data_IF_882250078577
#
_entry.id   IF_882250078577
#
_cell.length_a   1.000
_cell.length_b   1.000
_cell.length_c   1.000
_cell.angle_alpha   90.00
_cell.angle_beta   90.00
_cell.angle_gamma   90.00
#
_symmetry.space_group_name_H-M   'P 1'
#
loop_
_entity.id
_entity.type
_entity.pdbx_description
1 polymer ?
#
# COMPACT_ATOMS: atom_id res chain seq x y z
N UNK A 1 63.58 -5.75 72.32
CA UNK A 1 64.09 -6.11 70.04
C UNK A 1 63.05 -6.89 70.09
N UNK A 2 62.29 -5.68 68.49
CA UNK A 2 61.77 -6.39 67.65
C UNK A 2 61.00 -7.30 67.59
N UNK A 3 59.45 -7.37 67.00
CA UNK A 3 59.13 -6.04 66.04
C UNK A 3 57.31 -6.60 66.12
N UNK A 4 57.24 -5.27 65.31
CA UNK A 4 55.92 -5.05 64.91
C UNK A 4 55.20 -5.96 63.61
N UNK A 5 54.28 -6.52 63.64
CA UNK A 5 53.89 -6.97 62.67
C UNK A 5 51.72 -7.13 62.61
N UNK A 6 51.46 -5.90 62.15
CA UNK A 6 50.03 -5.15 61.91
C UNK A 6 49.33 -6.57 60.78
N UNK A 7 48.23 -6.65 61.49
CA UNK A 7 46.78 -7.56 61.17
C UNK A 7 45.85 -6.94 61.10
N UNK A 8 45.32 -6.99 60.29
CA UNK A 8 43.75 -5.85 59.61
C UNK A 8 42.87 -6.76 60.59
N UNK A 9 41.61 -6.21 61.15
CA UNK A 9 40.62 -7.06 61.62
C UNK A 9 39.25 -7.13 60.17
N UNK A 10 39.12 -7.85 60.61
CA UNK A 10 37.79 -8.67 59.39
C UNK A 10 36.74 -7.80 59.18
N UNK A 11 36.11 -7.89 57.96
CA UNK A 11 35.31 -7.29 57.38
C UNK A 11 34.16 -8.04 57.64
N UNK A 12 32.84 -7.09 58.13
CA UNK A 12 31.59 -7.98 58.61
C UNK A 12 30.52 -7.61 56.96
N UNK A 13 30.20 -8.93 57.29
CA UNK A 13 28.74 -9.44 56.15
C UNK A 13 28.06 -8.50 56.56
N UNK A 14 27.41 -7.68 55.02
CA UNK A 14 26.34 -7.32 54.89
C UNK A 14 25.25 -7.78 53.43
N UNK A 15 24.12 -8.56 54.65
CA UNK A 15 23.23 -8.81 53.72
C UNK A 15 22.74 -8.63 52.57
N UNK A 16 22.89 -9.42 51.51
CA UNK A 16 21.98 -8.87 50.27
C UNK A 16 20.16 -9.29 50.48
N UNK A 17 19.35 -8.01 50.05
CA UNK A 17 18.10 -7.86 50.26
C UNK A 17 18.16 -8.53 49.13
N UNK A 18 16.57 -9.15 48.79
CA UNK A 18 16.63 -9.73 47.42
C UNK A 18 15.81 -8.60 46.25
N UNK A 19 16.82 -8.49 45.08
CA UNK A 19 16.02 -7.57 43.84
C UNK A 19 14.61 -7.99 43.87
N UNK A 20 13.63 -7.31 43.99
CA UNK A 20 12.79 -7.15 43.26
C UNK A 20 12.36 -7.10 41.50
N UNK A 21 11.90 -7.98 40.97
CA UNK A 21 12.07 -7.79 39.18
C UNK A 21 11.29 -6.81 39.05
N UNK A 22 12.13 -5.50 38.84
CA UNK A 22 11.35 -4.39 37.94
C UNK A 22 10.05 -4.96 37.29
N UNK A 23 9.30 -4.27 37.39
CA UNK A 23 7.93 -4.39 36.29
C UNK A 23 8.80 -3.58 35.01
N UNK A 24 8.67 -4.67 33.94
CA UNK A 24 9.29 -4.10 32.78
C UNK A 24 7.65 -4.06 31.34
N UNK A 25 7.84 -2.28 31.35
CA UNK A 25 7.04 -2.23 30.70
C UNK A 25 7.30 -2.32 29.43
N UNK A 26 6.20 -2.79 28.42
CA UNK A 26 6.77 -2.91 27.62
C UNK A 26 7.11 -2.09 26.07
N UNK A 27 7.96 -2.04 25.64
CA UNK A 27 8.28 -1.15 24.80
C UNK A 27 7.85 -1.87 23.48
N UNK A 28 6.78 -1.17 22.79
CA UNK A 28 6.69 -0.85 21.42
C UNK A 28 5.14 -0.28 21.28
N UNK A 29 4.08 -0.21 21.88
CA UNK A 29 3.21 0.09 21.68
C UNK A 29 2.73 1.55 21.20
N UNK A 30 3.48 2.77 21.52
CA UNK A 30 3.29 4.00 21.02
C UNK A 30 3.26 4.15 19.30
N UNK A 31 4.44 3.27 18.86
CA UNK A 31 4.99 3.92 17.50
C UNK A 31 3.80 3.35 16.48
N UNK A 32 3.08 2.02 16.80
CA UNK A 32 2.21 1.07 16.26
C UNK A 32 0.81 1.90 16.31
N UNK A 33 0.34 2.81 17.04
CA UNK A 33 -0.83 3.79 17.70
C UNK A 33 -0.81 4.62 16.16
N UNK A 34 0.52 4.97 16.08
CA UNK A 34 0.34 6.30 15.52
C UNK A 34 0.54 5.52 13.98
N UNK A 35 1.19 4.16 13.60
CA UNK A 35 1.11 3.55 12.75
C UNK A 35 -0.81 3.59 12.06
N UNK A 36 -1.84 2.95 13.08
CA UNK A 36 -2.70 3.01 12.64
C UNK A 36 -3.37 4.46 12.43
N UNK A 37 -3.16 5.44 13.25
CA UNK A 37 -4.22 6.74 12.70
C UNK A 37 -3.04 7.24 11.69
N UNK A 38 -2.55 6.95 10.87
CA UNK A 38 -1.61 7.15 9.96
C UNK A 38 -2.31 6.58 8.07
N UNK A 39 -2.32 5.56 9.15
CA UNK A 39 -2.95 5.11 7.63
C UNK A 39 -4.61 4.56 7.74
N UNK A 40 -5.06 5.21 8.47
CA UNK A 40 -6.46 5.68 8.60
C UNK A 40 -7.37 4.06 9.12
N UNK A 41 -6.30 3.38 9.67
CA UNK A 41 -6.88 2.22 9.85
C UNK A 41 -8.06 2.54 11.54
N UNK A 42 -8.27 3.29 12.26
CA UNK A 42 -9.34 3.80 12.85
C UNK A 42 -10.52 3.97 12.73
N UNK A 43 -10.24 3.86 11.30
CA UNK A 43 -12.06 3.89 10.50
C UNK A 43 -13.04 5.54 10.93
N UNK A 44 -11.58 6.62 10.23
CA UNK A 44 -12.19 8.25 10.44
C UNK A 44 -13.44 8.48 9.86
N UNK A 45 -14.55 8.67 10.22
CA UNK A 45 -16.01 9.26 10.03
C UNK A 45 -16.04 9.93 8.96
N UNK A 46 -17.18 9.64 7.70
CA UNK A 46 -17.06 10.46 6.89
C UNK A 46 -16.35 10.71 5.60
N UNK A 47 -15.05 9.53 5.47
CA UNK A 47 -13.97 9.70 4.49
C UNK A 47 -15.03 9.59 3.36
N UNK A 48 -14.50 9.88 1.62
CA UNK A 48 -14.87 9.04 0.20
C UNK A 48 -13.75 8.14 0.28
N UNK A 49 -13.87 7.38 -0.76
CA UNK A 49 -13.04 6.80 -1.50
C UNK A 49 -11.66 7.61 -1.82
N UNK A 50 -12.62 8.59 -2.69
CA UNK A 50 -11.26 9.76 -2.77
C UNK A 50 -10.30 10.50 -2.10
N UNK A 51 -10.93 10.48 -0.83
CA UNK A 51 -10.12 11.27 0.24
C UNK A 51 -9.30 10.31 0.99
N UNK A 52 -9.79 8.78 1.11
CA UNK A 52 -8.82 7.85 1.84
C UNK A 52 -7.47 7.55 0.78
N UNK A 53 -7.95 7.74 -0.55
CA UNK A 53 -6.67 7.33 -1.40
C UNK A 53 -5.58 8.35 -1.20
N UNK A 54 -6.42 10.05 -1.13
CA UNK A 54 -5.79 10.72 -1.16
C UNK A 54 -4.86 11.58 -0.21
N UNK A 55 -5.43 10.69 0.92
CA UNK A 55 -4.25 11.01 2.22
C UNK A 55 -3.84 9.61 2.50
N UNK A 56 -3.77 8.41 1.55
CA UNK A 56 -2.46 7.50 1.63
C UNK A 56 -1.45 7.84 0.65
N UNK A 57 -1.89 8.95 -0.46
CA UNK A 57 -0.98 8.92 -1.32
C UNK A 57 -1.40 8.17 -2.87
N UNK A 58 -1.19 6.64 -2.01
CA UNK A 58 -1.85 5.89 -3.26
C UNK A 58 -2.03 4.58 -2.57
N UNK A 59 -2.70 4.14 -3.28
CA UNK A 59 -3.64 2.63 -2.22
C UNK A 59 -3.25 1.51 -3.35
N UNK A 60 -2.35 0.37 -3.04
CA UNK A 60 -2.01 -0.70 -4.19
C UNK A 60 -3.31 -1.77 -4.42
N UNK A 61 -3.64 -1.62 -5.81
CA UNK A 61 -5.15 -2.17 -7.06
C UNK A 61 -4.19 -2.83 -8.00
N UNK A 62 -3.41 -3.96 -7.80
CA UNK A 62 -3.47 -4.97 -8.57
C UNK A 62 -3.95 -6.30 -8.69
N UNK A 63 -4.60 -6.36 -7.42
CA UNK A 63 -5.89 -6.98 -7.34
C UNK A 63 -7.23 -6.13 -6.65
N UNK A 64 -8.23 -6.16 -8.03
CA UNK A 64 -9.24 -5.03 -7.16
C UNK A 64 -10.34 -5.57 -6.16
N UNK A 65 -10.17 -6.60 -5.50
CA UNK A 65 -11.10 -7.12 -4.55
C UNK A 65 -10.25 -7.08 -3.45
N UNK A 66 -9.07 -7.14 -3.61
CA UNK A 66 -8.32 -7.03 -2.30
C UNK A 66 -8.12 -5.69 -2.07
N UNK A 67 -8.23 -4.46 -3.16
CA UNK A 67 -8.17 -2.78 -2.91
C UNK A 67 -9.36 -2.87 -2.28
N UNK A 68 -10.83 -3.53 -2.72
CA UNK A 68 -12.33 -2.77 -2.52
C UNK A 68 -11.57 -3.10 -0.63
N UNK A 69 -11.54 -4.46 -0.42
CA UNK A 69 -11.19 -4.87 0.77
C UNK A 69 -10.32 -3.79 1.80
N UNK A 70 -9.57 -3.18 0.69
CA UNK A 70 -8.29 -2.05 1.59
C UNK A 70 -9.32 -0.72 2.29
N UNK A 71 -10.14 -0.43 1.33
CA UNK A 71 -11.00 0.83 1.41
C UNK A 71 -11.99 0.65 3.14
N UNK A 72 -12.46 -0.88 2.70
CA UNK A 72 -13.31 -1.55 4.12
C UNK A 72 -12.65 -0.76 5.26
N UNK A 73 -11.45 -1.76 5.15
CA UNK A 73 -10.60 -1.46 6.43
C UNK A 73 -9.75 0.00 7.28
N UNK A 74 -10.50 0.76 6.22
CA UNK A 74 -10.49 2.18 6.80
C UNK A 74 -11.51 3.01 6.85
N UNK A 75 -13.28 2.30 6.28
CA UNK A 75 -14.17 2.80 6.41
C UNK A 75 -15.26 1.64 7.22
N UNK A 76 -15.97 2.18 8.08
CA UNK A 76 -16.85 1.88 7.88
C UNK A 76 -18.21 1.65 7.51
N UNK A 77 -18.51 2.24 6.71
CA UNK A 77 -19.74 2.89 5.70
C UNK A 77 -19.84 2.67 4.58
N UNK A 78 -18.43 2.63 3.67
CA UNK A 78 -18.36 2.36 2.55
C UNK A 78 -18.50 1.16 1.99
N UNK A 79 -19.20 1.16 0.68
CA UNK A 79 -19.61 -0.53 -0.17
C UNK A 79 -18.98 -0.28 -1.23
N UNK A 80 -18.54 -1.15 -1.84
CA UNK A 80 -17.94 -1.74 -3.07
C UNK A 80 -18.11 -0.53 -4.06
N UNK A 81 -19.79 -0.44 -4.33
CA UNK A 81 -20.35 0.34 -5.07
C UNK A 81 -20.16 2.21 -4.94
N UNK A 82 -19.63 2.37 -3.35
CA UNK A 82 -19.29 3.50 -3.75
C UNK A 82 -17.62 3.89 -4.50
N UNK A 83 -16.56 3.16 -3.99
CA UNK A 83 -15.38 2.81 -4.52
C UNK A 83 -15.52 2.73 -6.27
N UNK A 84 -16.51 1.70 -6.86
CA UNK A 84 -16.56 1.63 -8.37
C UNK A 84 -17.15 3.54 -8.87
N UNK A 85 -18.42 3.81 -7.72
CA UNK A 85 -18.66 4.80 -8.04
C UNK A 85 -17.63 6.54 -8.36
N UNK A 86 -17.18 6.21 -7.33
CA UNK A 86 -15.76 7.31 -7.73
C UNK A 86 -14.65 6.81 -8.53
N UNK A 87 -14.40 5.53 -8.87
CA UNK A 87 -13.78 5.49 -10.27
C UNK A 87 -14.23 5.96 -11.56
N UNK A 88 -15.45 5.66 -11.61
CA UNK A 88 -16.47 5.96 -12.92
C UNK A 88 -16.47 7.52 -12.72
N UNK A 89 -16.99 8.11 -11.50
CA UNK A 89 -16.66 9.75 -11.34
C UNK A 89 -15.20 9.79 -11.61
N UNK A 90 -14.16 8.93 -11.89
CA UNK A 90 -12.74 10.03 -12.45
C UNK A 90 -12.28 10.53 -10.77
N UNK A 91 -12.76 10.60 -10.10
CA UNK A 91 -12.40 10.84 -8.63
C UNK A 91 -10.93 10.05 -7.86
N UNK A 92 -10.98 8.88 -8.31
CA UNK A 92 -10.56 8.01 -7.83
C UNK A 92 -9.92 7.46 -10.02
N UNK A 93 -8.33 7.25 -9.79
CA UNK A 93 -7.69 6.96 -11.47
C UNK A 93 -6.89 5.21 -11.02
N UNK A 94 -7.18 4.24 -11.36
CA UNK A 94 -5.97 2.90 -11.50
C UNK A 94 -5.20 2.98 -12.73
N UNK A 95 -3.58 3.09 -12.26
CA UNK A 95 -2.86 3.36 -13.06
C UNK A 95 -1.44 2.73 -12.36
N UNK A 96 -0.13 2.48 -13.52
CA UNK A 96 0.82 1.73 -13.24
C UNK A 96 1.31 3.51 -12.08
N UNK A 97 1.58 3.50 -10.62
CA UNK A 97 2.33 4.15 -9.87
C UNK A 97 3.48 3.64 -8.71
N UNK A 98 3.85 3.76 -7.59
CA UNK A 98 4.95 3.18 -6.94
C UNK A 98 5.16 2.31 -7.04
N UNK A 99 6.38 1.71 -7.43
CA UNK A 99 7.28 0.23 -7.72
C UNK A 99 6.83 -0.50 -8.94
N UNK A 100 6.15 0.49 -10.04
CA UNK A 100 5.49 0.18 -10.90
C UNK A 100 4.41 -1.08 -11.10
N UNK A 101 3.84 -0.98 -9.76
CA UNK A 101 2.93 -1.55 -9.86
C UNK A 101 1.22 -0.92 -10.03
N UNK A 102 0.70 -1.74 -10.26
CA UNK A 102 -0.96 -0.40 -10.32
C UNK A 102 -1.67 -0.03 -8.66
N UNK A 103 -2.05 1.18 -8.83
CA UNK A 103 -2.42 1.52 -7.75
C UNK A 103 -3.83 2.68 -8.20
N UNK A 104 -4.75 2.41 -7.28
CA UNK A 104 -5.63 3.86 -7.33
C UNK A 104 -4.74 4.60 -6.68
N UNK A 105 -4.85 6.08 -7.33
CA UNK A 105 -4.67 7.39 -7.04
C UNK A 105 -6.00 8.19 -7.21
N UNK A 106 -5.74 9.62 -6.49
CA UNK A 106 -6.25 10.68 -6.43
C UNK A 106 -6.13 11.34 -7.75
N UNK A 107 -7.53 11.84 -8.52
CA UNK A 107 -7.15 11.93 -9.77
C UNK A 107 -6.01 13.29 -10.05
N UNK A 108 -6.19 14.36 -8.41
CA UNK A 108 -5.31 15.61 -8.50
C UNK A 108 -3.85 15.41 -8.20
N UNK A 109 -3.51 14.01 -7.97
CA UNK A 109 -2.50 13.61 -7.27
C UNK A 109 -1.25 13.05 -8.70
N UNK A 110 -2.57 12.69 -9.84
CA UNK A 110 -1.44 11.77 -10.99
C UNK A 110 -0.21 12.77 -11.32
N UNK A 111 -0.25 14.40 -11.36
CA UNK A 111 0.41 15.03 -12.32
C UNK A 111 2.14 14.54 -11.39
N UNK A 112 2.47 14.92 -10.46
CA UNK A 112 3.37 14.95 -9.49
C UNK A 112 3.78 12.97 -9.05
N UNK A 113 2.86 12.16 -8.91
CA UNK A 113 3.07 10.65 -8.78
C UNK A 113 3.95 10.13 -10.24
N UNK A 114 3.11 10.98 -11.67
CA UNK A 114 3.63 10.33 -12.81
C UNK A 114 4.97 10.76 -12.83
N UNK A 115 5.59 12.02 -12.58
CA UNK A 115 6.47 12.93 -12.51
C UNK A 115 7.89 11.89 -12.07
N UNK A 116 7.69 11.12 -11.37
CA UNK A 116 8.20 9.84 -10.70
C UNK A 116 8.57 9.02 -10.66
N UNK A 117 7.31 7.86 -11.05
CA UNK A 117 7.47 6.65 -11.14
C UNK A 117 7.29 6.13 -12.71
N UNK A 118 7.84 6.74 -13.89
CA UNK A 118 7.99 6.50 -14.86
C UNK A 118 9.21 5.86 -14.94
N UNK A 119 9.15 4.92 -16.40
CA UNK A 119 9.32 3.56 -16.24
C UNK A 119 10.19 2.82 -17.80
N UNK A 120 10.35 3.59 -19.27
CA UNK A 120 9.95 3.19 -20.64
C UNK A 120 11.12 2.44 -20.51
N UNK A 121 12.34 2.07 -19.98
CA UNK A 121 13.38 1.51 -20.68
C UNK A 121 12.95 -0.31 -20.77
N UNK A 122 12.68 -0.66 -19.17
CA UNK A 122 12.24 -1.33 -19.02
C UNK A 122 11.03 -2.18 -19.76
N UNK A 123 10.16 -1.54 -19.96
CA UNK A 123 8.64 -1.59 -21.37
C UNK A 123 9.46 -1.77 -22.47
N UNK A 124 10.10 -0.47 -22.94
CA UNK A 124 10.71 -0.70 -24.10
C UNK A 124 11.34 -2.48 -24.07
N UNK A 125 12.28 -2.63 -23.70
CA UNK A 125 13.42 -3.92 -23.43
C UNK A 125 12.12 -5.06 -23.24
N UNK A 126 11.01 -5.18 -22.90
CA UNK A 126 9.52 -6.23 -22.74
C UNK A 126 8.87 -6.24 -23.88
N UNK A 127 8.80 -5.02 -24.85
CA UNK A 127 8.04 -5.08 -26.03
C UNK A 127 8.54 -5.94 -27.14
N UNK A 128 10.02 -5.72 -26.85
CA UNK A 128 10.85 -6.37 -27.70
C UNK A 128 10.41 -8.03 -27.67
N UNK A 129 10.96 -8.46 -26.46
CA UNK A 129 10.91 -9.80 -26.30
C UNK A 129 9.67 -10.48 -26.18
N UNK A 130 8.66 -9.48 -26.36
CA UNK A 130 7.37 -10.06 -26.72
C UNK A 130 6.81 -9.94 -28.02
N UNK A 131 7.96 -9.99 -28.90
CA UNK A 131 7.86 -9.73 -30.44
C UNK A 131 6.92 -8.63 -30.83
N UNK A 132 6.68 -7.52 -30.34
CA UNK A 132 5.84 -6.44 -30.67
C UNK A 132 6.50 -5.63 -31.79
N UNK A 133 5.66 -5.71 -32.94
CA UNK A 133 6.25 -5.10 -34.68
C UNK A 133 6.28 -3.99 -34.96
N UNK A 134 6.00 -2.85 -33.63
CA UNK A 134 5.57 -1.40 -34.10
C UNK A 134 6.95 -0.78 -33.86
N UNK A 135 7.00 0.05 -35.11
CA UNK A 135 7.98 1.42 -35.51
C UNK A 135 7.75 2.16 -34.17
N UNK A 136 6.54 2.71 -34.00
CA UNK A 136 5.82 3.42 -32.82
C UNK A 136 4.82 2.54 -32.35
N UNK A 137 5.93 1.97 -30.77
CA UNK A 137 4.80 1.28 -30.37
C UNK A 137 3.85 2.22 -29.78
N UNK A 138 4.54 3.56 -28.97
CA UNK A 138 3.38 4.21 -27.80
C UNK A 138 2.04 4.93 -29.07
N UNK A 139 2.72 5.43 -30.61
CA UNK A 139 1.25 6.14 -30.81
C UNK A 139 0.49 5.02 -31.65
N UNK A 140 0.43 3.42 -31.65
CA UNK A 140 -0.07 2.62 -32.32
C UNK A 140 -0.90 2.70 -30.86
N UNK A 141 -0.72 2.03 -29.62
CA UNK A 141 -1.70 1.72 -28.48
C UNK A 141 -2.70 3.07 -28.42
N UNK A 142 -2.27 4.22 -28.70
CA UNK A 142 -2.74 5.58 -28.40
C UNK A 142 -3.96 5.63 -29.40
N UNK A 143 -3.30 5.42 -30.58
CA UNK A 143 -4.84 5.37 -31.67
C UNK A 143 -5.55 4.40 -31.61
N UNK A 144 -4.94 3.44 -30.66
CA UNK A 144 -6.18 2.02 -31.06
C UNK A 144 -6.89 2.02 -29.48
N UNK A 145 -6.91 3.27 -29.25
CA UNK A 145 -7.75 3.30 -27.32
C UNK A 145 -8.71 4.57 -27.63
N UNK A 146 -8.11 5.56 -28.55
CA UNK A 146 -8.86 6.86 -28.94
C UNK A 146 -10.34 6.72 -29.29
N UNK A 147 -11.30 7.48 -29.07
CA UNK A 147 -12.46 7.13 -29.07
C UNK A 147 -13.44 6.20 -28.65
N UNK A 148 -12.50 4.86 -28.18
CA UNK A 148 -13.39 3.72 -28.05
C UNK A 148 -14.23 3.40 -26.56
N UNK A 149 -13.46 4.39 -25.86
CA UNK A 149 -13.82 3.55 -24.37
C UNK A 149 -13.30 2.65 -23.81
N UNK A 150 -14.03 1.90 -22.93
CA UNK A 150 -12.96 1.35 -21.84
C UNK A 150 -13.17 -0.14 -22.92
N UNK A 151 -11.55 -0.69 -23.61
CA UNK A 151 -11.58 -2.12 -24.24
C UNK A 151 -10.70 -2.82 -22.78
N UNK A 152 -11.37 -4.08 -23.48
CA UNK A 152 -10.64 -5.07 -22.72
C UNK A 152 -9.45 -5.68 -23.42
N UNK A 153 -8.43 -6.34 -22.25
CA UNK A 153 -7.29 -6.61 -23.49
C UNK A 153 -7.41 -7.59 -24.16
N UNK A 154 -8.44 -8.31 -24.24
CA UNK A 154 -9.17 -9.06 -25.82
C UNK A 154 -9.49 -8.05 -26.80
N UNK A 155 -9.90 -6.98 -26.70
CA UNK A 155 -10.78 -5.58 -27.38
C UNK A 155 -9.57 -5.24 -28.18
N UNK A 156 -8.25 -5.34 -27.47
CA UNK A 156 -7.03 -4.59 -27.63
C UNK A 156 -6.07 -5.58 -28.75
N UNK A 157 -6.58 -6.99 -28.37
CA UNK A 157 -5.60 -7.57 -29.29
C UNK A 157 -6.66 -7.81 -30.63
N UNK A 158 -8.05 -7.85 -30.58
CA UNK A 158 -8.44 -7.74 -31.95
C UNK A 158 -8.08 -6.84 -32.87
N UNK A 159 -8.28 -5.78 -32.36
CA UNK A 159 -7.93 -4.40 -32.93
C UNK A 159 -6.51 -3.91 -33.18
N UNK A 160 -5.50 -4.63 -32.21
CA UNK A 160 -3.59 -4.74 -32.75
C UNK A 160 -4.24 -5.56 -34.08
N UNK A 161 -4.61 -6.22 -34.66
CA UNK A 161 -4.57 -7.20 -35.62
C UNK A 161 -3.35 -7.85 -35.87
N UNK A 162 -3.09 -8.80 -34.96
CA UNK A 162 -1.30 -9.23 -34.69
C UNK A 162 -0.04 -8.40 -34.36
N UNK A 163 -0.08 -6.81 -34.12
CA UNK A 163 0.91 -6.36 -33.95
C UNK A 163 1.32 -6.42 -32.30
N UNK A 164 0.30 -6.95 -31.90
CA UNK A 164 0.96 -7.38 -30.31
C UNK A 164 0.07 -8.49 -29.95
N UNK A 165 0.53 -9.51 -28.55
CA UNK A 165 -0.46 -10.22 -28.21
C UNK A 165 0.16 -10.73 -26.81
N UNK A 166 -0.79 -11.12 -25.86
CA UNK A 166 -0.16 -11.73 -24.58
C UNK A 166 0.05 -10.66 -23.62
N UNK A 167 1.79 -10.63 -23.34
CA UNK A 167 1.76 -9.60 -22.43
C UNK A 167 2.67 -8.81 -23.30
N UNK A 168 2.71 -8.83 -24.16
CA UNK A 168 3.22 -7.37 -25.48
C UNK A 168 1.87 -5.93 -25.45
N UNK A 169 0.41 -6.42 -25.32
CA UNK A 169 -0.41 -6.07 -25.05
C UNK A 169 -0.30 -4.72 -24.21
N UNK A 170 -0.06 -5.94 -22.71
CA UNK A 170 -0.06 -5.13 -21.54
C UNK A 170 1.21 -4.16 -21.15
N UNK A 171 2.74 -4.25 -22.28
CA UNK A 171 3.51 -3.85 -21.67
C UNK A 171 3.10 -2.58 -23.19
N UNK A 172 2.34 -2.48 -23.90
CA UNK A 172 2.10 -1.33 -25.13
C UNK A 172 1.28 -0.13 -24.19
N UNK A 173 0.06 -0.71 -23.21
CA UNK A 173 -1.07 0.11 -22.19
C UNK A 173 -0.13 0.82 -21.22
N UNK A 174 1.19 -0.34 -20.60
CA UNK A 174 1.55 0.22 -19.43
C UNK A 174 2.91 1.51 -20.62
N UNK A 175 3.03 1.29 -21.59
CA UNK A 175 3.85 2.50 -21.94
C UNK A 175 3.33 3.71 -22.20
N UNK A 176 1.74 3.40 -22.46
CA UNK A 176 0.47 4.24 -22.88
C UNK A 176 0.71 5.22 -21.73
N UNK A 177 0.18 4.29 -20.51
CA UNK A 177 0.02 4.80 -18.98
C UNK A 177 1.12 5.49 -18.90
N UNK A 178 2.47 4.92 -18.59
CA UNK A 178 3.86 5.87 -18.77
C UNK A 178 3.86 7.19 -18.94
N UNK A 179 3.20 7.35 -20.14
CA UNK A 179 3.28 8.81 -21.26
C UNK A 179 1.93 9.64 -20.93
N UNK A 180 1.20 9.14 -20.06
CA UNK A 180 -0.35 9.69 -19.37
C UNK A 180 -1.19 10.06 -20.97
N UNK A 181 -1.13 8.76 -21.58
CA UNK A 181 -1.98 8.42 -22.82
C UNK A 181 -2.89 7.61 -22.63
N UNK A 182 -2.91 7.12 -21.25
CA UNK A 182 -4.18 5.99 -20.92
C UNK A 182 -4.58 5.30 -19.51
N UNK A 183 -4.53 4.97 -18.88
CA UNK A 183 -5.24 4.58 -17.93
C UNK A 183 -6.24 3.72 -17.82
N UNK A 184 -6.27 2.56 -16.34
CA UNK A 184 -7.40 1.79 -16.58
C UNK A 184 -8.52 1.79 -16.41
N UNK A 185 -9.53 1.54 -17.03
CA UNK A 185 -11.11 1.75 -16.59
C UNK A 185 -11.69 0.74 -15.67
N UNK A 186 -12.67 0.63 -15.12
CA UNK A 186 -13.59 -0.14 -14.21
C UNK A 186 -13.63 -1.63 -15.14
N UNK A 187 -13.83 -2.41 -14.23
CA UNK A 187 -13.79 -3.93 -14.94
C UNK A 187 -15.21 -4.15 -15.43
N UNK A 188 -14.55 -4.76 -16.62
CA UNK A 188 -16.09 -5.63 -17.61
C UNK A 188 -16.19 -7.05 -17.01
N UNK A 189 -17.01 -7.18 -17.01
CA UNK A 189 -17.32 -8.43 -16.14
C UNK A 189 -15.88 -9.45 -15.66
N UNK A 190 -15.28 -8.92 -14.58
CA UNK A 190 -14.07 -8.62 -14.01
C UNK A 190 -12.83 -9.00 -14.46
N UNK A 191 -12.76 -8.48 -15.40
CA UNK A 191 -11.47 -8.21 -16.37
C UNK A 191 -10.93 -6.62 -16.34
N UNK A 192 -9.27 -6.50 -16.64
CA UNK A 192 -9.13 -5.19 -16.50
C UNK A 192 -9.84 -4.30 -17.79
N UNK A 193 -10.01 -3.03 -18.26
CA UNK A 193 -10.16 -2.47 -19.17
C UNK A 193 -9.47 -1.29 -19.55
N UNK A 194 -9.17 -0.78 -20.91
CA UNK A 194 -7.91 0.09 -20.81
C UNK A 194 -8.65 1.60 -21.59
N UNK A 195 -8.19 2.56 -21.22
CA UNK A 195 -9.13 3.79 -21.78
C UNK A 195 -8.01 4.48 -22.22
N UNK A 196 -8.20 5.34 -23.49
CA UNK A 196 -7.67 6.83 -23.54
C UNK A 196 -7.87 7.68 -22.58
N UNK A 197 -6.39 8.51 -21.99
CA UNK A 197 -6.68 9.24 -20.74
C UNK A 197 -7.54 10.44 -21.06
N UNK A 198 -7.16 11.25 -22.47
CA UNK A 198 -7.59 12.41 -22.62
C UNK A 198 -9.35 12.71 -22.87
N UNK A 199 -9.87 11.35 -23.60
CA UNK A 199 -10.99 11.12 -23.18
C UNK A 199 -12.07 10.52 -22.44
N UNK A 200 -10.79 10.03 -21.12
CA UNK A 200 -11.86 9.29 -20.27
C UNK A 200 -11.65 10.69 -19.13
N UNK A 201 -10.42 10.80 -18.75
CA UNK A 201 -10.16 12.48 -17.22
C UNK A 201 -10.49 13.27 -18.34
N UNK A 202 -10.37 13.66 -19.77
CA UNK A 202 -10.69 15.21 -20.09
C UNK A 202 -9.69 16.02 -20.70
N UNK A 203 -8.07 15.24 -20.54
CA UNK A 203 -7.18 15.68 -20.89
C UNK A 203 -6.01 14.62 -20.87
N UNK A 204 -4.82 14.37 -21.26
CA UNK A 204 -4.05 13.12 -21.08
C UNK A 204 -3.42 13.88 -19.77
N UNK A 205 -2.60 12.74 -18.68
CA UNK A 205 -2.01 13.42 -17.44
C UNK A 205 -0.50 13.54 -17.79
N UNK A 206 -0.04 15.24 -17.76
CA UNK A 206 0.83 16.00 -17.54
C UNK A 206 1.86 15.77 -16.48
N UNK A 207 3.28 15.90 -16.67
CA UNK A 207 3.55 15.05 -15.87
C UNK A 207 4.11 16.93 -14.90
N UNK A 208 4.12 17.03 -13.42
CA UNK A 208 4.83 17.94 -12.77
C UNK A 208 6.19 18.70 -13.12
N UNK A 209 6.33 19.38 -14.17
CA UNK A 209 7.33 19.72 -14.51
C UNK A 209 8.64 20.14 -13.62
N UNK A 210 7.94 20.64 -12.18
CA UNK A 210 8.91 20.77 -10.97
C UNK A 210 9.31 19.25 -10.44
N UNK A 211 10.38 18.95 -10.86
CA UNK A 211 10.55 17.40 -10.14
C UNK A 211 10.84 17.74 -8.62
N UNK A 212 11.28 18.93 -8.25
CA UNK A 212 11.44 18.95 -6.88
C UNK A 212 10.77 19.18 -5.89
N UNK A 213 9.83 20.00 -6.58
CA UNK A 213 8.28 20.11 -5.91
C UNK A 213 7.33 18.59 -5.94
N UNK A 214 7.56 17.97 -7.05
CA UNK A 214 6.77 16.93 -7.11
C UNK A 214 7.68 15.88 -6.01
N UNK A 215 8.86 15.24 -6.28
CA UNK A 215 9.70 15.03 -4.96
C UNK A 215 9.20 15.35 -3.27
N UNK A 216 9.11 16.31 -2.70
CA UNK A 216 9.10 17.47 -1.77
C UNK A 216 7.03 16.77 -1.59
N UNK A 217 6.11 17.06 -2.78
CA UNK A 217 5.23 16.60 -2.22
C UNK A 217 5.09 14.90 -2.15
N UNK A 218 5.76 14.34 -2.75
CA UNK A 218 5.40 12.48 -2.29
C UNK A 218 5.58 12.37 -1.11
N UNK A 219 7.16 12.61 -0.55
CA UNK A 219 7.77 13.13 0.81
C UNK A 219 6.62 13.38 2.07
N UNK A 220 6.09 14.54 1.42
CA UNK A 220 4.75 15.24 2.70
C UNK A 220 3.85 13.85 2.79
N UNK A 221 3.23 13.86 2.11
CA UNK A 221 2.15 12.66 1.57
C UNK A 221 2.58 11.11 2.11
N UNK A 222 4.01 10.51 1.47
CA UNK A 222 3.79 9.38 2.16
C UNK A 222 4.48 9.82 3.51
N UNK A 223 4.89 10.74 4.48
CA UNK A 223 5.16 10.75 6.02
C UNK A 223 3.58 10.88 6.91
N UNK A 224 3.16 11.26 6.14
CA UNK A 224 1.40 11.48 7.22
C UNK A 224 0.77 10.44 6.62
N UNK A 225 1.21 9.69 5.70
CA UNK A 225 -0.09 8.20 5.65
C UNK A 225 1.33 6.93 6.68
N UNK A 226 2.40 7.27 6.40
CA UNK A 226 3.59 6.35 7.19
C UNK A 226 4.33 6.90 8.00
N UNK A 227 3.90 6.53 9.41
CA UNK A 227 4.42 7.01 10.74
C UNK A 227 4.72 5.59 11.40
N UNK A 228 5.80 5.65 12.32
CA UNK A 228 7.36 6.12 12.14
C UNK A 228 7.84 5.56 10.56
N UNK A 229 8.38 6.67 10.19
CA UNK A 229 8.95 5.80 8.60
C UNK A 229 10.20 6.30 8.93
N UNK A 230 11.28 6.00 7.26
CA UNK A 230 12.71 6.52 7.11
C UNK A 230 12.50 6.74 5.67
N UNK A 231 13.26 7.92 5.07
CA UNK A 231 14.06 7.73 3.53
C UNK A 231 14.18 6.29 3.07
N UNK A 232 14.12 5.70 3.57
CA UNK A 232 14.72 4.01 3.29
C UNK A 232 13.43 3.48 2.85
N UNK A 233 12.79 3.65 3.82
CA UNK A 233 10.85 3.15 3.53
C UNK A 233 10.67 3.73 2.72
N UNK A 234 10.27 5.19 2.13
CA UNK A 234 10.11 6.05 1.21
C UNK A 234 10.96 5.25 -0.07
N UNK A 235 11.94 5.31 -0.28
CA UNK A 235 12.79 4.87 -1.20
C UNK A 235 12.53 3.32 -1.93
N UNK A 236 12.30 2.35 -0.79
CA UNK A 236 11.26 0.83 -0.60
C UNK A 236 9.94 1.25 -1.43
N UNK A 237 9.04 2.55 -0.52
CA UNK A 237 7.18 2.19 -1.00
C UNK A 237 7.75 2.91 -2.54
N UNK A 238 7.98 4.10 -2.96
CA UNK A 238 7.74 4.58 -4.09
C UNK A 238 8.91 3.95 -5.02
N UNK A 239 9.66 3.17 -5.08
CA UNK A 239 10.64 2.68 -6.42
C UNK A 239 11.82 3.95 -6.68
N UNK A 240 11.84 4.93 -5.80
CA UNK A 240 12.83 6.10 -6.53
C UNK A 240 14.14 5.42 -5.76
N UNK A 241 14.99 5.74 -6.45
CA UNK A 241 16.31 5.77 -5.99
C UNK A 241 16.70 6.70 -4.69
N UNK A 242 17.42 5.95 -3.63
CA UNK A 242 17.93 6.24 -2.19
C UNK A 242 18.21 7.63 -2.18
N UNK A 243 19.21 8.11 -3.22
CA UNK A 243 19.58 9.66 -3.12
C UNK A 243 18.15 10.79 -3.37
N UNK A 244 17.32 10.28 -4.25
CA UNK A 244 16.09 11.11 -4.53
C UNK A 244 15.28 10.62 -3.40
N UNK A 245 14.72 9.66 -2.96
CA UNK A 245 13.93 9.49 -1.78
C UNK A 245 15.00 10.39 -0.36
N UNK A 246 16.02 10.54 -0.34
CA UNK A 246 16.75 11.54 0.71
C UNK A 246 16.27 12.50 0.28
N UNK A 247 16.99 12.98 -0.58
CA UNK A 247 16.31 14.75 -0.86
C UNK A 247 14.77 15.02 -0.58
N UNK A 248 14.30 14.29 -1.62
CA UNK A 248 12.92 14.86 -1.36
C UNK A 248 12.56 14.24 0.88
N UNK A 249 12.88 13.88 1.70
CA UNK A 249 12.94 14.04 2.94
C UNK A 249 13.72 15.01 3.29
N UNK A 250 14.38 15.73 3.17
CA UNK A 250 14.79 16.64 3.57
C UNK A 250 13.68 17.84 3.13
N UNK A 251 13.00 17.74 2.10
CA UNK A 251 12.15 18.57 1.78
C UNK A 251 10.86 19.53 2.76
N UNK A 252 10.59 17.73 3.15
CA UNK A 252 9.04 17.67 3.86
C UNK A 252 8.84 17.76 4.93
N UNK A 253 10.03 18.22 5.71
CA UNK A 253 9.63 18.70 7.03
C UNK A 253 9.12 17.37 8.14
N UNK A 254 9.12 17.45 9.24
CA UNK A 254 8.55 16.59 10.55
C UNK A 254 7.64 16.82 11.46
N UNK A 255 6.40 16.29 10.93
CA UNK A 255 4.87 16.17 11.39
C UNK A 255 4.36 15.27 11.91
N UNK A 256 4.50 14.80 12.65
CA UNK A 256 3.91 13.10 13.04
C UNK A 256 2.32 13.45 13.01
N UNK A 257 2.06 12.79 12.88
CA UNK A 257 0.41 12.50 13.24
C UNK A 257 -0.03 12.20 14.43
N UNK A 258 -1.21 12.33 15.12
CA UNK A 258 -1.39 12.59 16.51
C UNK A 258 -0.97 11.27 16.79
N UNK A 259 -0.52 10.88 18.37
CA UNK A 259 -0.84 9.51 18.95
C UNK A 259 -2.44 9.48 19.17
N UNK A 260 -2.64 7.86 18.71
CA UNK A 260 -3.99 7.68 19.29
C UNK A 260 -4.05 6.69 20.36
N UNK A 261 -5.15 6.67 21.05
CA UNK A 261 -5.11 6.10 22.54
C UNK A 261 -6.58 4.62 21.79
N UNK A 262 -6.92 3.44 22.55
CA UNK A 262 -8.03 2.65 22.56
C UNK A 262 -7.55 1.43 21.27
N UNK A 263 -8.02 0.47 21.96
CA UNK A 263 -7.73 -1.24 21.09
C UNK A 263 -7.94 -0.83 19.67
N UNK A 264 -7.92 -1.18 18.27
CA UNK A 264 -7.85 -1.20 17.06
C UNK A 264 -7.45 -2.65 16.69
N UNK A 265 -8.46 -3.62 16.19
CA UNK A 265 -8.37 -4.87 15.32
C UNK A 265 -9.04 -4.42 14.13
N UNK A 266 -8.10 -5.12 12.77
CA UNK A 266 -8.52 -4.87 11.73
C UNK A 266 -8.36 -6.58 11.02
N UNK A 267 -9.29 -7.04 9.78
CA UNK A 267 -8.84 -7.62 9.01
C UNK A 267 -8.38 -7.54 7.48
N UNK A 268 -6.79 -6.64 7.48
CA UNK A 268 -6.27 -6.59 6.50
C UNK A 268 -5.83 -7.94 5.38
N UNK A 269 -6.75 -7.07 4.01
CA UNK A 269 -6.39 -8.02 2.74
C UNK A 269 -5.07 -7.73 2.21
N UNK A 270 -4.95 -8.98 1.85
CA UNK A 270 -3.67 -9.29 0.85
C UNK A 270 -3.29 -7.85 0.56
N UNK A 271 -1.78 -7.55 -0.04
CA UNK A 271 -1.64 -6.16 -0.62
C UNK A 271 -1.62 -4.71 0.05
N UNK A 272 -2.23 -4.98 1.58
CA UNK A 272 -2.89 -3.60 2.08
C UNK A 272 -1.45 -2.62 2.00
N UNK A 273 -1.69 -1.68 2.19
CA UNK A 273 -1.09 -0.30 2.69
C UNK A 273 -0.25 -0.63 3.41
N UNK A 274 -0.75 -1.15 4.73
CA UNK A 274 -0.35 -1.28 5.80
C UNK A 274 1.25 -2.32 6.09
N UNK A 275 0.83 -3.27 4.87
CA UNK A 275 1.93 -4.62 4.66
C UNK A 275 2.79 -4.33 3.80
N UNK A 276 2.89 -3.07 2.85
CA UNK A 276 3.69 -2.81 2.02
C UNK A 276 4.54 -1.66 1.43
N UNK A 277 4.07 -0.85 3.11
CA UNK A 277 3.84 0.67 3.18
C UNK A 277 6.02 1.34 3.56
N UNK A 278 5.85 0.07 4.55
CA UNK A 278 7.46 -0.22 4.87
C UNK A 278 8.13 -0.93 4.28
N UNK A 279 9.76 -0.54 4.43
CA UNK A 279 10.96 -1.42 3.55
C UNK A 279 11.00 -2.88 4.84
N UNK A 280 10.81 -2.68 5.98
CA UNK A 280 10.57 -3.88 7.05
C UNK A 280 9.11 -3.96 8.18
N UNK A 281 9.01 -4.90 8.19
CA UNK A 281 7.83 -5.52 9.03
C UNK A 281 8.27 -6.00 10.46
N UNK A 282 9.38 -6.18 10.54
CA UNK A 282 9.55 -7.14 11.76
C UNK A 282 9.00 -5.67 12.93
N UNK A 283 8.42 -4.33 13.10
CA UNK A 283 8.00 -3.76 14.32
C UNK A 283 6.64 -4.52 14.23
N UNK A 284 5.72 -4.86 13.31
CA UNK A 284 4.84 -5.27 13.17
C UNK A 284 4.44 -7.02 12.96
N UNK A 285 5.62 -7.98 12.87
CA UNK A 285 5.29 -8.72 12.16
C UNK A 285 6.22 -9.94 13.28
N UNK A 286 6.69 -10.76 14.25
CA UNK A 286 7.24 -11.51 14.71
C UNK A 286 7.91 -12.27 13.42
N UNK A 287 9.07 -12.80 13.31
CA UNK A 287 9.50 -13.47 12.98
C UNK A 287 9.60 -15.28 12.67
N UNK A 288 9.04 -15.80 13.85
CA UNK A 288 8.60 -17.05 14.05
C UNK A 288 7.26 -16.84 12.48
N UNK A 289 6.55 -16.04 12.63
CA UNK A 289 5.41 -16.10 11.95
C UNK A 289 5.52 -15.46 10.44
N UNK A 290 6.70 -15.05 10.06
CA UNK A 290 7.08 -14.52 8.83
C UNK A 290 7.02 -15.20 8.09
N UNK A 291 7.07 -16.72 6.98
CA UNK A 291 5.99 -17.38 6.86
C UNK A 291 4.86 -18.11 6.48
N UNK A 292 4.02 -17.42 7.41
CA UNK A 292 2.62 -17.76 7.15
C UNK A 292 2.21 -16.52 6.74
N UNK A 293 2.78 -15.29 6.69
CA UNK A 293 1.91 -14.13 6.04
C UNK A 293 2.98 -14.03 4.98
N UNK A 294 4.30 -14.46 4.83
CA UNK A 294 5.18 -14.06 2.96
C UNK A 294 5.17 -15.50 3.37
N UNK A 295 4.49 -16.68 2.15
CA UNK A 295 5.29 -17.90 1.95
C UNK A 295 6.06 -17.97 0.61
N UNK A 296 5.93 -16.54 -0.22
CA UNK A 296 7.19 -16.88 -1.05
C UNK A 296 6.48 -16.76 -2.18
N UNK A 297 7.38 -16.42 -3.30
CA UNK A 297 6.63 -16.37 -4.55
C UNK A 297 6.21 -15.10 -5.22
N UNK A 298 6.27 -13.83 -4.32
CA UNK A 298 5.56 -13.06 -4.27
C UNK A 298 4.33 -12.80 -3.67
N UNK A 299 3.90 -13.86 -2.98
CA UNK A 299 2.51 -14.03 -2.28
C UNK A 299 2.42 -13.39 -1.03
N UNK A 300 1.59 -12.72 -0.32
CA UNK A 300 0.90 -11.99 0.87
C UNK A 300 -0.67 -12.64 1.18
N UNK A 301 -0.32 -12.68 2.37
CA UNK A 301 -1.71 -13.17 3.00
C UNK A 301 -2.80 -12.05 3.54
N UNK A 302 -3.47 -12.16 3.77
CA UNK A 302 -4.91 -11.22 4.46
C UNK A 302 -4.02 -11.54 5.84
N UNK A 303 -4.53 -10.36 6.56
CA UNK A 303 -3.58 -10.92 8.14
C UNK A 303 -4.83 -10.17 9.09
N UNK A 304 -4.69 -10.27 10.26
CA UNK A 304 -5.45 -10.19 11.55
C UNK A 304 -4.74 -9.39 12.13
N UNK A 305 -4.96 -7.75 12.32
CA UNK A 305 -3.93 -7.04 13.02
C UNK A 305 -4.83 -6.60 14.18
N UNK A 306 -4.15 -6.55 15.21
CA UNK A 306 -4.05 -6.07 17.05
C UNK A 306 -3.05 -5.16 17.25
N UNK A 307 -4.11 -3.32 17.27
CA UNK A 307 -2.83 -2.62 18.08
C UNK A 307 -2.06 -3.19 17.47
N UNK A 308 -1.86 -2.69 15.73
CA UNK A 308 -0.89 -2.45 14.89
C UNK A 308 0.31 -3.45 15.15
N UNK A 309 -0.10 -4.82 15.55
CA UNK A 309 0.48 -6.16 15.24
C UNK A 309 -0.04 -7.23 15.11
N UNK A 310 0.88 -7.91 13.46
CA UNK A 310 0.14 -8.94 12.86
C UNK A 310 -0.07 -10.24 14.07
N UNK A 311 -1.37 -11.03 14.17
CA UNK A 311 -1.43 -11.29 15.49
C UNK A 311 -1.94 -12.89 14.49
N UNK A 312 -2.50 -13.04 13.26
CA UNK A 312 -2.52 -14.06 12.38
C UNK A 312 -2.90 -13.71 11.32
N UNK A 313 -3.63 -14.90 10.58
CA UNK A 313 -4.38 -15.00 9.35
C UNK A 313 -5.53 -14.71 8.97
N UNK A 314 -6.15 -14.48 7.96
CA UNK A 314 -7.82 -14.75 7.79
C UNK A 314 -7.39 -14.72 5.79
N UNK A 315 -8.70 -15.50 5.64
CA UNK A 315 -9.00 -15.55 4.34
C UNK A 315 -10.64 -15.52 4.25
N UNK A 316 -10.84 -15.88 2.82
CA UNK A 316 -12.61 -15.58 2.38
C UNK A 316 -12.81 -16.47 1.49
N UNK A 317 -14.30 -17.21 1.34
CA UNK A 317 -14.74 -17.94 0.01
C UNK A 317 -15.89 -17.25 0.29
N UNK A 318 -16.53 -17.10 -0.43
CA UNK A 318 -17.75 -16.21 -0.48
C UNK A 318 -18.29 -15.74 0.67
N UNK A 319 -19.20 -16.05 1.14
CA UNK A 319 -19.82 -15.32 2.45
C UNK A 319 -18.73 -15.56 3.37
N UNK A 320 -18.16 -17.25 2.97
CA UNK A 320 -17.37 -17.63 4.73
C UNK A 320 -15.96 -17.01 5.09
N UNK A 321 -16.18 -16.42 6.23
CA UNK A 321 -14.43 -16.36 6.84
C UNK A 321 -13.85 -17.11 7.21
N UNK A 322 -13.00 -17.15 6.86
CA UNK A 322 -11.66 -18.25 8.00
C UNK A 322 -11.11 -16.98 8.51
N UNK A 323 -10.05 -17.34 10.33
CA UNK A 323 -9.40 -16.70 10.25
C UNK A 323 -8.49 -18.04 11.50
N UNK A 324 -7.40 -17.70 11.39
CA UNK A 324 -6.28 -18.57 11.89
C UNK A 324 -5.15 -17.75 12.66
N UNK A 325 -5.68 -17.57 14.15
CA UNK A 325 -4.68 -16.46 14.76
C UNK A 325 -3.17 -17.63 14.84
N UNK A 326 -2.12 -16.58 15.51
CA UNK A 326 -1.05 -17.43 15.64
C UNK A 326 -1.49 -17.58 16.89
N UNK A 327 -2.30 -17.22 17.94
CA UNK A 327 -1.72 -17.01 19.36
C UNK A 327 -3.32 -17.37 20.24
N UNK A 328 -4.15 -17.21 20.65
CA UNK A 328 -4.87 -17.53 21.93
C UNK A 328 -5.21 -15.84 21.73
N UNK A 329 -6.45 -15.43 21.14
CA UNK A 329 -7.25 -14.00 21.50
C UNK A 329 -7.86 -14.45 21.97
N UNK A 330 -8.68 -13.01 22.81
CA UNK A 330 -9.34 -12.66 23.40
C UNK A 330 -10.73 -13.02 22.42
N UNK A 331 -11.62 -13.84 23.68
CA UNK A 331 -13.45 -14.05 22.54
C UNK A 331 -13.88 -12.61 22.07
N UNK A 332 -14.42 -12.52 21.37
CA UNK A 332 -15.37 -11.90 20.90
C UNK A 332 -14.15 -10.47 20.20
N UNK A 333 -13.17 -10.63 20.57
CA UNK A 333 -12.48 -9.75 19.98
C UNK A 333 -12.61 -9.48 17.75
N UNK A 334 -12.69 -10.32 17.59
CA UNK A 334 -12.86 -10.39 15.87
C UNK A 334 -14.38 -10.04 15.51
N UNK A 335 -15.74 -9.91 16.17
CA UNK A 335 -16.96 -10.18 15.91
C UNK A 335 -17.29 -8.86 14.98
N UNK A 336 -17.08 -7.38 15.25
CA UNK A 336 -17.04 -6.44 14.43
C UNK A 336 -16.61 -6.57 13.28
N UNK A 337 -14.94 -7.08 12.99
CA UNK A 337 -14.81 -7.21 12.14
C UNK A 337 -15.39 -7.80 11.21
N UNK A 338 -15.82 -9.41 11.46
CA UNK A 338 -16.56 -10.31 11.23
C UNK A 338 -17.76 -9.85 10.29
N UNK A 339 -18.74 -9.17 11.50
CA UNK A 339 -19.57 -7.96 10.99
C UNK A 339 -19.14 -7.10 10.05
N UNK A 340 -18.22 -6.78 9.89
CA UNK A 340 -18.57 -5.54 9.06
C UNK A 340 -17.65 -6.07 7.53
N UNK A 341 -16.93 -7.27 7.34
CA UNK A 341 -16.51 -8.05 6.54
C UNK A 341 -17.98 -8.80 5.71
N UNK A 342 -18.85 -9.15 6.24
CA UNK A 342 -20.04 -9.87 5.81
C UNK A 342 -21.00 -8.92 5.33
N UNK A 343 -21.41 -7.26 6.17
CA UNK A 343 -21.96 -6.20 5.23
C UNK A 343 -20.90 -5.51 4.25
N UNK A 344 -19.85 -5.66 4.06
CA UNK A 344 -19.57 -4.98 2.85
C UNK A 344 -19.38 -6.23 1.70
N UNK A 345 -19.50 -7.06 1.82
CA UNK A 345 -20.29 -8.11 0.67
C UNK A 345 -21.66 -8.44 0.81
N UNK A 346 -22.70 -7.99 1.28
CA UNK A 346 -24.00 -8.11 1.59
C UNK A 346 -24.49 -7.40 -0.10
N UNK A 347 -24.94 -8.17 -0.83
CA UNK A 347 -25.66 -7.38 -1.62
C UNK A 347 -26.75 -6.73 -1.55
N UNK A 348 -27.36 -5.63 -1.36
CA UNK A 348 -28.36 -4.49 -1.49
C UNK A 348 -29.46 -5.79 -1.84
N UNK A 349 -30.14 -5.43 -0.89
CA UNK A 349 -31.54 -6.78 -1.41
C UNK A 349 -32.26 -6.60 -2.85
#
# INVERSE_FOLDING_TARGET
MAGDSTRRPAAAASGAAPHSPAQTSPPTMIPAMRSIEAQLLHRPSGLTAGEIVHRLGAMQAQDVPAALLAFRARSATLTPADVEAAWHAREIVRTWGPRGTLHFTHAGDLPWIHALTRRDTNILRRLREEGVTAGDPLGLIARTLEGQGPLTKADLEDRLAGRAHGQGIVALVALAAYHGLAVLGPLRAGKPTYVHAADWLGAPIVPEPDRERALKELAVRYRRAHHPATPEDLAAWSGLPLGQARTAWRLSGDEPPPAREGPVTRLLPAFDEFLMGWRSRDPILDPEYAKQVFPGGGMLRPVVLVDGVIRGVWGRTGARVSVRPFEQLPDGLLDDELGDVRRFFAREP
#
